data_IF_961142120309
#
_entry.id   IF_961142120309
#
_cell.length_a   1.000
_cell.length_b   1.000
_cell.length_c   1.000
_cell.angle_alpha   90.00
_cell.angle_beta   90.00
_cell.angle_gamma   90.00
#
_symmetry.space_group_name_H-M   'P 1'
#
loop_
_entity.id
_entity.type
_entity.pdbx_description
1 polymer ?
#
# COMPACT_ATOMS: atom_id res chain seq x y z
N UNK A 1 12.26 -58.30 50.04
CA UNK A 1 11.78 -56.21 50.43
C UNK A 1 12.04 -55.40 48.84
N UNK A 2 10.86 -54.68 48.40
CA UNK A 2 10.83 -53.25 48.69
C UNK A 2 12.03 -52.42 48.73
N UNK A 3 12.25 -51.57 48.30
CA UNK A 3 12.26 -50.97 47.55
C UNK A 3 13.15 -49.91 46.61
N UNK A 4 13.17 -48.84 45.77
CA UNK A 4 11.66 -48.23 44.85
C UNK A 4 12.49 -48.02 43.41
N UNK A 5 11.65 -47.01 42.91
CA UNK A 5 11.99 -46.44 41.27
C UNK A 5 12.86 -45.53 41.48
N UNK A 6 13.47 -44.71 40.65
CA UNK A 6 13.97 -43.35 40.62
C UNK A 6 13.65 -42.72 39.58
N UNK A 7 12.28 -42.48 38.87
CA UNK A 7 12.34 -41.78 37.80
C UNK A 7 12.72 -40.01 37.37
N UNK A 8 13.74 -39.89 36.46
CA UNK A 8 14.33 -38.97 35.58
C UNK A 8 13.25 -38.42 34.48
N UNK A 9 12.75 -37.56 35.20
CA UNK A 9 11.86 -36.37 34.15
C UNK A 9 12.58 -35.61 33.51
N UNK A 10 13.00 -35.97 32.20
CA UNK A 10 13.47 -34.52 31.54
C UNK A 10 12.66 -33.58 31.16
N UNK A 11 12.94 -32.43 31.78
CA UNK A 11 11.50 -31.20 31.51
C UNK A 11 11.90 -30.81 30.61
N UNK A 12 11.00 -31.18 29.15
CA UNK A 12 10.88 -30.17 27.86
C UNK A 12 11.20 -28.78 28.13
N UNK A 13 12.28 -28.00 28.21
CA UNK A 13 12.54 -26.46 28.20
C UNK A 13 11.87 -25.78 26.87
N UNK A 14 10.21 -25.59 27.65
CA UNK A 14 9.63 -24.58 26.18
C UNK A 14 10.39 -23.29 26.10
N UNK A 15 11.66 -23.54 24.98
CA UNK A 15 12.29 -22.22 24.56
C UNK A 15 10.87 -21.57 24.06
N UNK A 16 10.42 -20.26 24.29
CA UNK A 16 9.81 -19.50 24.06
C UNK A 16 10.97 -18.45 23.18
N UNK A 17 10.81 -18.67 22.07
CA UNK A 17 11.48 -18.22 21.03
C UNK A 17 11.00 -16.60 21.09
N UNK A 18 12.10 -15.45 22.06
CA UNK A 18 11.08 -13.76 21.88
C UNK A 18 11.05 -13.35 20.95
N UNK A 19 11.47 -13.87 19.62
CA UNK A 19 10.81 -13.37 18.37
C UNK A 19 9.41 -13.56 18.17
N UNK A 20 8.44 -12.61 18.83
CA UNK A 20 7.30 -12.29 18.20
C UNK A 20 7.43 -11.96 16.64
N UNK A 21 6.80 -12.77 15.76
CA UNK A 21 6.81 -11.99 14.32
C UNK A 21 5.62 -10.99 14.40
N UNK A 22 5.89 -9.77 14.32
CA UNK A 22 5.18 -8.60 14.23
C UNK A 22 4.18 -8.70 13.35
N UNK A 23 3.11 -8.56 14.06
CA UNK A 23 1.52 -9.45 14.11
C UNK A 23 1.13 -8.53 12.46
N UNK A 24 1.04 -8.56 11.30
CA UNK A 24 0.89 -8.02 10.54
C UNK A 24 -0.99 -7.00 11.03
N UNK A 25 -0.68 -5.61 10.78
CA UNK A 25 -1.37 -4.47 11.34
C UNK A 25 -2.54 -4.90 10.21
N UNK A 26 -3.96 -5.23 10.00
CA UNK A 26 -4.87 -5.17 8.95
C UNK A 26 -5.78 -4.46 9.37
N UNK A 27 -6.57 -3.43 8.17
CA UNK A 27 -7.27 -2.67 8.78
C UNK A 27 -9.16 -3.61 8.59
N UNK A 28 -9.38 -3.59 9.56
CA UNK A 28 -10.58 -4.39 9.52
C UNK A 28 -12.23 -3.38 8.96
N UNK A 29 -11.80 -1.95 8.96
CA UNK A 29 -12.86 -1.46 8.20
C UNK A 29 -12.64 -1.22 6.87
N UNK A 30 -11.92 -1.79 6.15
CA UNK A 30 -11.04 -2.27 4.95
C UNK A 30 -12.00 -3.54 4.48
N UNK A 31 -11.80 -4.89 5.67
CA UNK A 31 -12.05 -6.15 5.79
C UNK A 31 -10.26 -6.64 4.99
N UNK A 32 -9.47 -6.02 5.23
CA UNK A 32 -8.17 -6.46 4.79
C UNK A 32 -7.73 -7.72 5.32
N UNK A 33 -7.70 -8.57 4.35
CA UNK A 33 -6.79 -10.01 4.39
C UNK A 33 -5.24 -9.88 3.62
N UNK A 34 -4.32 -10.94 4.19
CA UNK A 34 -3.38 -11.58 3.18
C UNK A 34 -4.14 -12.69 3.08
N UNK A 35 -3.71 -13.17 1.79
CA UNK A 35 -3.02 -14.17 1.30
C UNK A 35 -2.19 -14.94 0.61
N UNK A 36 -1.37 -16.22 0.58
CA UNK A 36 -0.80 -16.56 -0.42
C UNK A 36 -1.50 -17.03 -1.51
N UNK A 37 -1.17 -16.67 -3.06
CA UNK A 37 -2.12 -16.82 -4.21
C UNK A 37 -0.79 -17.59 -4.99
N UNK A 38 -1.68 -19.06 -5.27
CA UNK A 38 -0.51 -20.02 -6.14
C UNK A 38 -0.22 -19.23 -7.72
N UNK A 39 0.70 -19.77 -7.98
CA UNK A 39 1.23 -18.64 -9.49
C UNK A 39 1.49 -20.61 -9.83
N UNK A 40 0.21 -20.46 -10.94
CA UNK A 40 -0.07 -21.61 -11.14
C UNK A 40 0.99 -22.12 -12.69
N UNK A 41 1.07 -21.76 -13.44
CA UNK A 41 2.23 -21.85 -14.11
C UNK A 41 3.53 -22.43 -13.89
N UNK A 42 3.56 -22.43 -12.81
CA UNK A 42 5.58 -22.63 -12.06
C UNK A 42 5.05 -24.31 -11.14
N UNK A 43 5.75 -25.00 -11.57
CA UNK A 43 5.41 -26.47 -11.14
C UNK A 43 6.66 -26.47 -9.58
N UNK A 44 6.91 -25.47 -9.15
CA UNK A 44 7.85 -25.27 -7.99
C UNK A 44 6.86 -24.69 -6.55
N UNK A 45 5.53 -24.55 -6.78
CA UNK A 45 4.58 -24.17 -6.19
C UNK A 45 5.39 -22.55 -5.36
N UNK A 46 5.31 -21.67 -6.31
CA UNK A 46 5.60 -20.23 -6.40
C UNK A 46 4.16 -19.67 -5.82
N UNK A 47 4.25 -18.77 -4.60
CA UNK A 47 3.34 -18.06 -4.06
C UNK A 47 3.31 -16.19 -3.92
N UNK A 48 2.34 -15.74 -3.94
CA UNK A 48 2.12 -14.47 -3.92
C UNK A 48 1.56 -14.08 -2.77
N UNK A 49 2.28 -13.33 -1.95
CA UNK A 49 1.77 -12.61 -0.89
C UNK A 49 0.82 -11.47 -1.51
N UNK A 50 -0.14 -11.60 -1.22
CA UNK A 50 -1.65 -10.61 -1.65
C UNK A 50 -2.16 -10.06 -0.64
N UNK A 51 -2.47 -8.96 -0.76
CA UNK A 51 -2.86 -8.01 0.34
C UNK A 51 -4.81 -7.84 -0.86
N UNK A 52 -5.77 -8.28 0.05
CA UNK A 52 -7.16 -8.57 -0.06
C UNK A 52 -7.80 -7.28 0.64
N UNK A 53 -8.54 -6.06 -0.21
CA UNK A 53 -9.79 -5.12 0.29
C UNK A 53 -10.70 -5.95 0.04
N UNK A 54 -11.86 -5.52 0.67
CA UNK A 54 -13.67 -5.62 0.52
C UNK A 54 -14.21 -5.10 0.90
N UNK A 55 -15.26 -4.68 -0.01
CA UNK A 55 -16.74 -4.13 0.79
C UNK A 55 -17.69 -4.97 1.59
N UNK A 56 -18.33 -4.71 2.86
CA UNK A 56 -18.92 -5.79 2.97
C UNK A 56 -20.36 -6.48 2.43
N UNK A 57 -20.53 -8.00 2.64
CA UNK A 57 -20.95 -8.47 1.36
C UNK A 57 -20.59 -9.72 0.76
N UNK A 58 -21.01 -10.78 0.15
CA UNK A 58 -20.84 -11.77 0.00
C UNK A 58 -20.32 -11.42 -1.91
N UNK A 59 -20.74 -10.32 -2.72
CA UNK A 59 -20.18 -10.08 -3.58
C UNK A 59 -21.20 -10.63 -5.09
N UNK A 60 -20.93 -10.51 -6.40
CA UNK A 60 -19.44 -10.59 -7.08
C UNK A 60 -19.25 -9.03 -7.16
N UNK A 61 -17.88 -8.33 -6.13
CA UNK A 61 -17.68 -6.57 -6.26
C UNK A 61 -16.82 -6.62 -7.64
N UNK A 62 -16.82 -5.79 -8.73
CA UNK A 62 -15.74 -5.35 -9.20
C UNK A 62 -14.31 -5.49 -8.98
N UNK A 63 -13.30 -5.27 -9.39
CA UNK A 63 -11.93 -6.06 -8.78
C UNK A 63 -10.99 -4.76 -9.35
N UNK A 64 -10.34 -4.35 -8.61
CA UNK A 64 -8.58 -3.25 -9.15
C UNK A 64 -7.75 -4.20 -8.67
N UNK A 65 -6.66 -4.59 -9.47
CA UNK A 65 -5.51 -4.99 -9.29
C UNK A 65 -4.09 -4.00 -9.22
N UNK A 66 -4.12 -3.78 -7.89
CA UNK A 66 -3.19 -2.45 -7.73
C UNK A 66 -1.97 -2.38 -8.01
N UNK A 67 -0.90 -2.59 -8.45
CA UNK A 67 0.47 -3.15 -8.71
C UNK A 67 1.30 -1.85 -7.79
N UNK A 68 2.32 -2.39 -6.92
CA UNK A 68 3.60 -1.79 -6.49
C UNK A 68 4.53 -1.71 -7.42
N UNK A 69 5.69 -0.58 -7.05
CA UNK A 69 6.97 0.24 -7.35
C UNK A 69 7.87 -1.21 -7.11
N UNK A 70 9.28 -0.58 -7.07
CA UNK A 70 10.50 -0.60 -6.35
C UNK A 70 11.30 0.24 -6.14
N UNK A 71 11.74 -0.36 -4.61
CA UNK A 71 12.32 0.57 -4.12
C UNK A 71 13.58 0.22 -4.22
N UNK A 72 15.01 0.94 -4.02
CA UNK A 72 15.84 0.72 -3.83
C UNK A 72 16.27 -0.70 -3.02
N UNK A 73 17.38 -0.88 -3.21
CA UNK A 73 18.26 -2.42 -2.03
C UNK A 73 17.34 -3.91 -2.48
N UNK A 74 16.91 -4.64 -1.62
CA UNK A 74 16.49 -5.90 -1.91
C UNK A 74 15.01 -6.10 -2.19
N UNK A 75 14.51 -6.41 -3.13
CA UNK A 75 12.94 -6.42 -3.37
C UNK A 75 12.26 -7.97 -2.36
N UNK A 76 13.48 -8.69 -1.83
CA UNK A 76 12.87 -8.92 -0.32
C UNK A 76 12.64 -8.42 0.68
N UNK A 77 13.15 -7.66 1.36
CA UNK A 77 13.75 -7.14 2.35
C UNK A 77 12.31 -5.27 2.50
N UNK A 78 11.40 -5.21 1.03
CA UNK A 78 11.02 -4.35 1.04
C UNK A 78 9.42 -4.97 1.90
N UNK A 79 8.55 -3.72 2.46
CA UNK A 79 6.88 -4.38 3.07
C UNK A 79 6.58 -4.41 1.90
N UNK A 80 5.39 -5.08 2.49
CA UNK A 80 4.07 -5.60 1.79
C UNK A 80 3.00 -3.94 1.38
N UNK A 81 3.26 -3.57 -0.07
CA UNK A 81 2.22 -2.51 -0.04
C UNK A 81 0.77 -2.44 0.07
N UNK A 82 0.02 -1.63 0.71
CA UNK A 82 -1.05 -1.93 1.10
C UNK A 82 -2.28 -0.65 -0.01
N UNK A 83 -1.95 0.53 -0.37
CA UNK A 83 -2.35 1.23 -1.28
C UNK A 83 -3.60 1.87 -0.53
N UNK A 84 -3.88 2.02 0.77
CA UNK A 84 -4.99 2.31 1.96
C UNK A 84 -5.59 3.22 1.33
N UNK A 85 -5.20 4.53 0.65
CA UNK A 85 -5.74 5.87 0.31
C UNK A 85 -6.72 5.24 -1.09
N UNK A 86 -5.96 4.21 -1.88
CA UNK A 86 -6.63 4.02 -3.15
C UNK A 86 -7.13 3.04 -2.46
N UNK A 87 -7.31 2.15 -1.99
CA UNK A 87 -8.63 1.12 -2.03
C UNK A 87 -9.42 1.29 -1.08
N UNK A 88 -9.14 2.61 -0.26
CA UNK A 88 -10.32 3.22 0.55
C UNK A 88 -11.46 3.72 -0.76
N UNK A 89 -11.01 4.35 -1.79
CA UNK A 89 -12.01 5.56 -2.45
C UNK A 89 -12.43 4.03 -3.14
N UNK A 90 -12.06 3.06 -3.95
CA UNK A 90 -12.61 1.88 -4.62
C UNK A 90 -13.50 1.11 -3.56
N UNK A 91 -13.01 0.70 -2.43
CA UNK A 91 -13.87 0.13 -1.69
C UNK A 91 -15.35 0.87 -1.53
N UNK A 92 -15.18 2.13 -0.99
CA UNK A 92 -16.30 3.03 -0.61
C UNK A 92 -17.46 2.36 -1.79
N UNK A 93 -16.76 2.82 -3.37
CA UNK A 93 -17.56 2.38 -4.69
C UNK A 93 -18.03 0.50 -4.54
N UNK A 94 -17.71 0.04 -3.83
CA UNK A 94 -17.95 -1.34 -3.91
C UNK A 94 -17.20 -2.03 -4.71
N UNK A 95 -15.66 -1.86 -5.14
CA UNK A 95 -15.00 -2.47 -5.55
C UNK A 95 -14.34 -3.35 -4.43
N UNK A 96 -13.45 -4.78 -4.98
CA UNK A 96 -12.12 -5.06 -4.06
C UNK A 96 -11.43 -4.84 -4.44
N UNK A 97 -10.04 -4.40 -4.06
CA UNK A 97 -8.96 -4.22 -4.26
C UNK A 97 -7.84 -5.41 -3.83
N UNK A 98 -7.14 -5.62 -5.11
CA UNK A 98 -6.18 -6.75 -4.64
C UNK A 98 -4.69 -6.16 -5.22
N UNK A 99 -4.10 -6.29 -4.30
CA UNK A 99 -2.73 -6.36 -4.22
C UNK A 99 -1.40 -7.15 -3.78
N UNK A 100 -1.08 -6.94 -4.96
CA UNK A 100 -0.47 -8.81 -4.62
C UNK A 100 1.06 -8.34 -5.17
N UNK A 101 1.97 -8.69 -3.99
CA UNK A 101 3.56 -8.53 -4.12
C UNK A 101 4.10 -9.86 -5.42
N UNK A 102 4.58 -9.08 -6.18
CA UNK A 102 5.04 -10.03 -7.18
C UNK A 102 6.53 -11.05 -6.58
N UNK A 103 6.14 -11.69 -7.59
CA UNK A 103 7.56 -13.28 -7.29
C UNK A 103 8.83 -11.85 -6.60
N UNK A 104 9.35 -12.93 -5.45
CA UNK A 104 10.52 -12.07 -5.18
C UNK A 104 10.22 -10.65 -3.92
N UNK A 105 9.24 -9.78 -4.10
CA UNK A 105 9.20 -9.02 -3.06
C UNK A 105 8.75 -9.74 -2.00
N UNK A 106 8.63 -8.70 -0.91
CA UNK A 106 8.76 -8.98 0.24
C UNK A 106 8.27 -10.61 0.82
N UNK A 107 7.11 -11.54 1.49
CA UNK A 107 6.87 -12.91 1.73
C UNK A 107 6.68 -13.48 0.05
N UNK A 108 6.15 -12.83 -0.90
CA UNK A 108 6.34 -13.69 -1.98
C UNK A 108 7.34 -14.34 -2.21
N UNK A 109 7.07 -15.93 -2.50
CA UNK A 109 8.83 -16.68 -2.70
C UNK A 109 8.94 -16.47 -4.08
N UNK A 110 9.60 -17.75 -4.67
CA UNK A 110 10.43 -17.12 -6.28
C UNK A 110 11.54 -16.25 -5.81
N UNK A 111 12.24 -15.73 -7.30
CA UNK A 111 13.33 -15.07 -7.19
C UNK A 111 12.59 -13.79 -8.43
N UNK A 112 13.37 -12.30 -7.98
CA UNK A 112 13.11 -11.61 -8.80
C UNK A 112 14.21 -11.24 -9.91
N UNK A 113 13.47 -11.07 -10.82
CA UNK A 113 14.20 -10.92 -12.24
C UNK A 113 14.46 -9.78 -12.87
N UNK A 114 15.80 -9.38 -13.10
CA UNK A 114 16.39 -7.95 -13.60
C UNK A 114 16.52 -7.88 -14.56
N UNK A 115 16.39 -7.46 -16.14
CA UNK A 115 16.67 -7.41 -16.82
C UNK A 115 17.28 -6.08 -17.57
N UNK A 116 17.83 -5.42 -16.86
CA UNK A 116 18.56 -4.36 -16.85
C UNK A 116 18.23 -3.26 -17.89
N UNK A 117 18.35 -2.69 -18.76
CA UNK A 117 18.18 -1.83 -19.46
C UNK A 117 17.04 -2.03 -20.48
N UNK A 118 16.66 -3.73 -20.42
CA UNK A 118 15.37 -3.84 -21.27
C UNK A 118 13.85 -3.78 -20.44
N UNK A 119 13.49 -2.97 -20.54
CA UNK A 119 12.72 -1.94 -20.09
C UNK A 119 10.89 -2.96 -20.67
N UNK A 120 11.18 -3.35 -21.36
CA UNK A 120 9.81 -4.25 -22.38
C UNK A 120 9.97 -5.38 -21.22
N UNK A 121 11.19 -6.46 -21.12
CA UNK A 121 11.19 -7.78 -20.66
C UNK A 121 11.08 -7.13 -19.32
N UNK A 122 11.79 -6.20 -18.29
CA UNK A 122 11.28 -6.06 -16.90
C UNK A 122 9.84 -5.72 -16.77
N UNK A 123 8.79 -5.27 -17.56
CA UNK A 123 7.45 -5.00 -17.40
C UNK A 123 6.87 -6.45 -17.37
N UNK A 124 7.11 -6.72 -18.81
CA UNK A 124 6.54 -8.13 -18.78
C UNK A 124 6.73 -9.25 -18.20
N UNK A 125 7.86 -9.82 -17.66
CA UNK A 125 8.03 -10.02 -16.41
C UNK A 125 7.39 -10.03 -15.12
N UNK A 126 7.27 -9.04 -14.89
CA UNK A 126 6.41 -8.84 -13.49
C UNK A 126 4.82 -8.61 -13.85
N UNK A 127 4.41 -8.88 -15.58
CA UNK A 127 3.18 -8.55 -15.71
C UNK A 127 2.61 -10.29 -15.71
N UNK A 128 3.76 -10.96 -15.77
CA UNK A 128 3.36 -12.69 -15.89
C UNK A 128 2.57 -13.01 -14.01
N UNK A 129 2.89 -12.42 -13.11
CA UNK A 129 2.41 -12.48 -12.10
C UNK A 129 0.59 -12.62 -11.76
N UNK A 130 0.69 -11.41 -12.52
CA UNK A 130 -0.44 -10.64 -12.98
C UNK A 130 -1.71 -12.01 -13.28
N UNK A 131 -1.16 -12.35 -14.27
CA UNK A 131 -1.66 -13.85 -14.70
C UNK A 131 -2.31 -14.83 -13.76
N UNK A 132 -1.75 -15.11 -12.70
CA UNK A 132 -1.88 -16.13 -11.88
C UNK A 132 -2.95 -15.43 -11.28
N UNK A 133 -2.61 -14.17 -10.65
CA UNK A 133 -3.92 -12.87 -10.04
C UNK A 133 -5.18 -13.27 -10.45
N UNK A 134 -5.57 -13.04 -11.82
CA UNK A 134 -6.04 -13.23 -12.78
C UNK A 134 -7.39 -14.73 -12.18
N UNK A 135 -6.40 -15.44 -12.96
CA UNK A 135 -6.36 -17.16 -12.31
C UNK A 135 -7.17 -17.18 -11.11
N UNK A 136 -6.39 -16.42 -9.93
CA UNK A 136 -7.21 -17.05 -8.62
C UNK A 136 -8.48 -16.42 -8.51
N UNK A 137 -8.95 -14.70 -9.14
CA UNK A 137 -9.99 -14.36 -8.69
C UNK A 137 -10.96 -14.85 -9.97
N UNK A 138 -10.90 -16.03 -10.97
CA UNK A 138 -11.93 -15.92 -11.42
C UNK A 138 -12.32 -17.40 -10.99
N UNK A 139 -11.47 -18.28 -9.68
CA UNK A 139 -11.99 -18.80 -9.02
C UNK A 139 -12.85 -18.58 -7.94
N UNK A 140 -12.83 -17.47 -7.18
CA UNK A 140 -13.59 -16.68 -5.94
C UNK A 140 -15.15 -15.74 -6.43
N UNK A 141 -15.81 -16.48 -5.39
CA UNK A 141 -17.36 -16.24 -5.78
C UNK A 141 -17.57 -15.06 -5.38
N UNK A 142 -16.89 -14.08 -4.87
CA UNK A 142 -16.65 -12.69 -4.28
C UNK A 142 -16.12 -11.66 -5.77
N UNK A 143 -15.40 -12.22 -6.50
CA UNK A 143 -14.74 -11.53 -7.77
C UNK A 143 -15.95 -11.37 -8.52
N UNK A 144 -16.04 -10.09 -9.36
CA UNK A 144 -16.58 -9.71 -10.63
C UNK A 144 -15.01 -9.37 -11.84
N UNK A 145 -15.09 -10.64 -12.04
CA UNK A 145 -14.25 -10.98 -12.98
C UNK A 145 -14.37 -10.59 -14.57
N UNK A 146 -15.69 -10.30 -14.66
CA UNK A 146 -16.44 -9.61 -16.38
C UNK A 146 -16.21 -7.85 -16.10
N UNK A 147 -15.64 -7.40 -14.85
CA UNK A 147 -15.45 -6.21 -14.68
C UNK A 147 -14.41 -5.50 -13.93
N UNK A 148 -12.95 -5.77 -14.15
CA UNK A 148 -11.85 -6.00 -13.53
C UNK A 148 -10.70 -4.01 -14.16
N UNK A 149 -10.30 -4.06 -13.29
CA UNK A 149 -9.46 -2.86 -13.74
C UNK A 149 -7.84 -3.30 -13.14
N UNK A 150 -6.70 -3.02 -14.09
CA UNK A 150 -5.32 -2.97 -13.44
C UNK A 150 -4.40 -1.91 -13.66
N UNK A 151 -4.26 -1.16 -12.26
CA UNK A 151 -3.28 -0.17 -12.02
C UNK A 151 -2.38 -0.09 -11.54
N UNK A 152 -1.19 0.60 -11.30
CA UNK A 152 -0.57 0.43 -10.65
C UNK A 152 0.60 1.72 -10.59
N UNK A 153 1.75 2.13 -9.32
CA UNK A 153 2.53 3.11 -9.37
C UNK A 153 3.96 2.89 -9.43
N UNK A 154 4.94 3.83 -10.10
CA UNK A 154 6.07 3.63 -10.52
C UNK A 154 6.36 2.23 -11.65
N UNK A 155 7.13 1.29 -11.04
CA UNK A 155 7.23 0.27 -11.74
C UNK A 155 6.04 -0.89 -12.16
N UNK A 156 5.05 -0.57 -11.44
CA UNK A 156 3.77 -1.14 -10.82
C UNK A 156 2.66 -0.44 -12.02
N UNK A 157 3.08 0.31 -12.66
CA UNK A 157 2.72 1.37 -13.70
C UNK A 157 2.98 1.03 -14.68
N UNK A 158 4.33 0.54 -14.93
CA UNK A 158 4.82 -0.14 -16.17
C UNK A 158 4.24 -1.77 -15.95
N UNK A 159 4.32 -2.10 -15.23
CA UNK A 159 3.57 -3.46 -15.33
C UNK A 159 2.40 -3.59 -15.41
N UNK A 160 1.38 -2.78 -14.88
CA UNK A 160 -0.11 -2.23 -15.87
C UNK A 160 -0.14 -2.13 -16.98
N UNK A 161 0.74 -1.84 -17.72
CA UNK A 161 0.65 -1.20 -18.98
C UNK A 161 1.35 -2.39 -19.96
N UNK A 162 2.35 -3.34 -19.45
CA UNK A 162 2.72 -4.37 -19.64
C UNK A 162 1.73 -5.22 -19.67
N UNK A 163 1.49 -5.70 -18.42
CA UNK A 163 -0.38 -6.50 -18.64
C UNK A 163 -1.24 -6.08 -19.71
N UNK A 164 -1.79 -4.72 -20.12
CA UNK A 164 -2.47 -4.59 -20.91
C UNK A 164 -2.33 -5.11 -22.26
N UNK A 165 -0.86 -5.37 -22.84
CA UNK A 165 -0.99 -6.46 -23.66
C UNK A 165 -1.80 -7.79 -24.19
N UNK A 166 -1.96 -8.45 -22.95
CA UNK A 166 -2.39 -9.42 -23.04
C UNK A 166 -4.34 -9.17 -23.22
N UNK A 167 -4.45 -8.10 -22.77
CA UNK A 167 -6.27 -7.78 -24.14
C UNK A 167 -7.56 -8.90 -22.92
N UNK A 168 -6.62 -9.04 -21.25
CA UNK A 168 -7.86 -10.28 -20.56
C UNK A 168 -8.81 -10.13 -20.47
N UNK A 169 -9.61 -10.92 -20.22
CA UNK A 169 -11.18 -10.93 -20.54
C UNK A 169 -11.91 -10.25 -19.06
N UNK A 170 -12.72 -9.84 -19.38
CA UNK A 170 -13.20 -8.50 -17.64
C UNK A 170 -12.14 -7.46 -18.03
N UNK A 171 -10.68 -6.82 -18.11
CA UNK A 171 -10.28 -6.24 -17.65
C UNK A 171 -10.76 -4.60 -18.59
N UNK A 172 -11.49 -3.71 -18.28
CA UNK A 172 -12.28 -2.78 -18.85
C UNK A 172 -11.01 -1.31 -19.14
N UNK A 173 -10.07 -1.59 -18.45
CA UNK A 173 -9.15 -0.59 -18.88
C UNK A 173 -7.87 -0.40 -17.68
N UNK A 174 -6.43 0.40 -17.87
CA UNK A 174 -5.57 0.20 -17.10
C UNK A 174 -5.48 1.67 -16.30
N UNK A 175 -5.03 1.94 -15.28
CA UNK A 175 -4.96 3.15 -14.49
C UNK A 175 -3.10 3.21 -14.23
N UNK A 176 -2.25 4.29 -14.58
CA UNK A 176 -1.01 4.48 -14.59
C UNK A 176 -0.45 5.81 -13.99
N UNK A 177 0.20 5.06 -12.54
CA UNK A 177 0.18 6.24 -11.60
C UNK A 177 1.81 6.71 -11.87
N UNK A 178 2.39 7.24 -12.40
CA UNK A 178 3.73 8.05 -12.14
C UNK A 178 4.37 6.59 -12.90
N UNK A 179 3.80 5.88 -13.99
CA UNK A 179 4.45 4.68 -13.99
C UNK A 179 6.01 4.75 -15.08
N UNK A 180 6.77 3.55 -14.36
CA UNK A 180 8.25 3.65 -15.23
C UNK A 180 8.93 2.28 -14.79
N UNK A 181 10.46 2.48 -14.96
CA UNK A 181 11.32 1.66 -14.02
C UNK A 181 12.63 2.77 -14.16
N UNK A 182 13.44 2.87 -13.00
CA UNK A 182 14.23 3.47 -13.40
C UNK A 182 15.51 3.02 -13.26
N UNK A 183 16.71 2.90 -13.98
CA UNK A 183 17.83 2.30 -13.56
C UNK A 183 18.94 3.19 -13.32
N UNK A 184 19.55 2.68 -12.39
CA UNK A 184 20.86 4.00 -11.87
C UNK A 184 22.17 3.18 -12.54
N UNK A 185 23.00 4.41 -12.83
CA UNK A 185 24.36 4.45 -13.38
C UNK A 185 24.60 3.38 -14.40
N UNK A 186 25.70 2.81 -14.89
CA UNK A 186 25.94 2.37 -16.10
C UNK A 186 25.73 3.28 -17.82
N UNK A 187 26.18 2.44 -18.76
CA UNK A 187 26.14 3.38 -20.08
C UNK A 187 24.44 3.10 -20.53
N UNK A 188 23.40 2.62 -19.49
CA UNK A 188 22.01 2.62 -20.00
C UNK A 188 21.54 3.52 -20.36
N UNK A 189 20.66 3.99 -21.63
CA UNK A 189 19.95 5.13 -21.98
C UNK A 189 18.40 4.29 -21.55
N UNK A 190 18.43 4.30 -20.73
CA UNK A 190 16.66 3.74 -19.54
C UNK A 190 16.04 4.36 -20.07
N UNK A 191 15.49 5.77 -20.54
CA UNK A 191 14.62 6.75 -20.21
C UNK A 191 14.41 6.53 -22.10
N UNK A 192 15.48 6.11 -23.17
CA UNK A 192 14.39 5.57 -24.69
C UNK A 192 14.75 4.17 -24.71
N UNK A 193 14.63 3.24 -23.80
CA UNK A 193 14.60 1.87 -23.47
C UNK A 193 12.75 2.27 -22.70
N UNK A 194 12.72 2.82 -22.36
CA UNK A 194 11.56 2.71 -21.45
C UNK A 194 10.27 3.47 -22.68
N UNK A 195 10.90 4.55 -23.57
CA UNK A 195 10.27 5.14 -24.59
C UNK A 195 9.65 3.72 -25.41
N UNK A 196 10.73 2.92 -25.50
CA UNK A 196 10.58 1.62 -26.32
C UNK A 196 9.72 1.01 -25.86
N UNK A 197 9.63 0.36 -24.54
CA UNK A 197 8.77 -0.33 -23.92
C UNK A 197 7.27 0.48 -23.96
N UNK A 198 7.06 1.39 -23.40
CA UNK A 198 5.59 2.17 -24.00
C UNK A 198 5.29 2.37 -25.36
N UNK A 199 5.63 2.56 -26.25
CA UNK A 199 5.76 2.36 -27.62
C UNK A 199 5.24 0.69 -28.52
N UNK A 200 5.85 -0.49 -27.46
CA UNK A 200 5.78 -2.12 -27.38
C UNK A 200 4.36 -2.10 -27.13
N UNK A 201 4.29 -1.62 -25.69
CA UNK A 201 2.91 -1.57 -25.05
C UNK A 201 1.82 -1.46 -25.72
N UNK A 202 1.99 -0.05 -26.38
CA UNK A 202 0.45 0.53 -27.10
C UNK A 202 0.34 -0.21 -28.23
N UNK A 203 1.10 -0.72 -28.50
CA UNK A 203 0.62 -1.77 -30.47
C UNK A 203 0.48 -2.79 -30.09
N UNK A 204 -0.01 -3.04 -28.60
CA UNK A 204 -0.46 -4.79 -28.48
C UNK A 204 -1.91 -4.88 -27.61
N UNK A 205 -2.00 -3.55 -27.21
CA UNK A 205 -3.38 -3.25 -26.38
C UNK A 205 -4.48 -2.68 -27.04
N UNK A 206 -5.61 -3.22 -26.83
CA UNK A 206 -6.78 -2.69 -27.54
C UNK A 206 -7.45 -1.99 -25.98
N UNK A 207 -6.99 -2.20 -24.56
CA UNK A 207 -7.66 -1.30 -23.41
C UNK A 207 -6.99 0.30 -23.42
N UNK A 208 -7.71 0.92 -23.69
CA UNK A 208 -8.10 2.04 -23.32
C UNK A 208 -7.52 2.49 -21.60
N UNK A 209 -6.56 3.56 -21.28
CA UNK A 209 -6.01 3.57 -19.84
C UNK A 209 -5.69 5.13 -19.69
N UNK A 210 -5.55 5.33 -18.20
CA UNK A 210 -5.92 6.72 -17.65
C UNK A 210 -4.30 6.78 -16.90
N UNK A 211 -3.83 8.10 -17.25
CA UNK A 211 -2.31 8.52 -16.73
C UNK A 211 -2.11 9.38 -15.98
N UNK A 212 -1.23 9.52 -14.97
CA UNK A 212 -0.93 10.15 -14.22
C UNK A 212 0.25 10.66 -13.93
N UNK A 213 0.96 11.92 -14.57
CA UNK A 213 2.19 12.56 -14.26
C UNK A 213 2.31 13.93 -13.64
N UNK A 214 2.84 14.23 -12.77
CA UNK A 214 3.43 15.59 -12.27
C UNK A 214 4.12 16.16 -12.23
N UNK A 215 4.61 18.04 -12.09
CA UNK A 215 5.59 18.87 -12.86
C UNK A 215 6.52 18.37 -11.86
N UNK A 216 6.77 18.56 -10.73
CA UNK A 216 7.80 18.13 -9.58
C UNK A 216 7.97 16.09 -10.02
N UNK A 217 7.85 15.73 -10.98
CA UNK A 217 8.49 14.12 -10.20
C UNK A 217 9.78 13.94 -10.14
N UNK A 218 10.52 13.52 -9.11
CA UNK A 218 11.90 12.99 -9.36
C UNK A 218 12.33 11.88 -10.55
N UNK A 219 11.57 11.75 -10.65
CA UNK A 219 11.73 9.49 -11.75
C UNK A 219 11.26 9.97 -12.83
N UNK A 220 10.02 10.73 -13.08
CA UNK A 220 9.53 10.56 -14.99
C UNK A 220 8.31 11.90 -14.87
N UNK A 221 9.53 12.72 -14.70
CA UNK A 221 9.20 14.21 -14.71
C UNK A 221 8.61 14.85 -16.18
N UNK A 222 8.07 16.28 -16.68
CA UNK A 222 7.63 16.19 -17.72
C UNK A 222 7.47 15.86 -18.90
N UNK A 223 9.06 15.80 -19.51
CA UNK A 223 9.40 15.86 -20.44
C UNK A 223 9.40 14.49 -20.87
N UNK A 224 10.19 13.31 -19.85
CA UNK A 224 9.64 12.42 -20.16
C UNK A 224 8.11 11.39 -20.29
N UNK A 225 7.61 12.14 -19.43
CA UNK A 225 5.92 11.42 -19.39
C UNK A 225 5.59 12.04 -20.69
N UNK A 226 5.88 13.16 -21.19
CA UNK A 226 5.09 13.09 -22.69
C UNK A 226 5.69 12.43 -23.68
N UNK A 227 7.08 11.88 -23.45
CA UNK A 227 7.63 10.97 -24.74
C UNK A 227 6.96 9.92 -24.56
N UNK A 228 6.92 9.13 -23.57
CA UNK A 228 6.48 7.93 -23.21
C UNK A 228 5.05 7.82 -23.40
N UNK A 229 3.95 8.75 -23.46
CA UNK A 229 2.55 9.21 -23.90
C UNK A 229 2.36 8.79 -25.45
N UNK A 230 3.35 10.09 -26.19
CA UNK A 230 3.38 10.29 -27.44
C UNK A 230 3.42 8.67 -28.36
N UNK A 231 4.61 8.20 -27.78
CA UNK A 231 5.06 6.95 -28.11
C UNK A 231 4.41 5.46 -28.31
N UNK A 232 3.30 5.55 -27.10
CA UNK A 232 2.40 4.52 -26.64
C UNK A 232 1.32 4.70 -27.53
N UNK A 233 0.37 6.04 -27.99
CA UNK A 233 -0.05 6.61 -28.74
C UNK A 233 -0.34 6.64 -30.11
N UNK A 234 0.84 6.64 -30.19
CA UNK A 234 1.68 6.43 -31.90
C UNK A 234 1.56 5.15 -32.71
N UNK A 235 2.00 4.38 -31.48
CA UNK A 235 1.88 2.97 -31.59
C UNK A 235 0.67 2.51 -31.77
N UNK A 236 -0.58 2.90 -31.54
CA UNK A 236 -2.29 2.36 -31.46
C UNK A 236 -2.64 2.51 -30.34
N UNK A 237 -2.02 2.89 -29.41
CA UNK A 237 -2.32 2.97 -27.44
C UNK A 237 -3.12 3.74 -27.09
N UNK A 238 -4.38 3.64 -26.62
CA UNK A 238 -5.61 4.51 -26.18
C UNK A 238 -4.92 4.66 -24.68
N UNK A 239 -4.33 6.18 -24.96
CA UNK A 239 -3.91 7.07 -23.43
C UNK A 239 -4.51 8.14 -23.14
N UNK A 240 -5.70 9.01 -21.97
CA UNK A 240 -5.22 10.05 -21.58
C UNK A 240 -4.64 10.28 -20.65
N UNK A 241 -3.69 11.03 -20.87
CA UNK A 241 -2.28 11.92 -19.80
C UNK A 241 -2.74 13.13 -18.73
N UNK A 242 -3.11 12.99 -17.81
CA UNK A 242 -3.44 13.75 -16.85
C UNK A 242 -1.95 14.71 -16.47
N UNK A 243 -1.42 15.38 -17.07
CA UNK A 243 -0.53 16.72 -16.50
C UNK A 243 -0.86 17.21 -15.62
N UNK A 244 -0.22 17.36 -13.74
CA UNK A 244 -0.85 18.35 -13.12
C UNK A 244 -0.06 18.86 -12.49
N UNK A 245 0.27 19.42 -11.67
CA UNK A 245 1.31 20.60 -10.98
C UNK A 245 1.93 20.21 -10.02
N UNK A 246 2.86 20.69 -9.77
CA UNK A 246 3.49 20.19 -8.26
C UNK A 246 3.19 19.35 -7.17
N UNK A 247 3.05 18.58 -6.64
CA UNK A 247 2.95 17.91 -5.34
C UNK A 247 3.71 17.64 -4.69
N UNK A 248 2.91 18.23 -3.57
CA UNK A 248 4.04 17.95 -1.84
C UNK A 248 5.68 18.68 -2.23
N UNK A 249 6.06 17.77 -1.84
CA UNK A 249 8.12 17.65 -2.16
C UNK A 249 8.37 16.57 -3.74
N UNK A 250 7.47 15.71 -4.01
CA UNK A 250 7.86 14.96 -5.04
C UNK A 250 6.53 14.24 -5.69
N UNK A 251 6.06 14.75 -6.84
CA UNK A 251 4.51 14.52 -7.39
C UNK A 251 4.39 12.86 -7.34
N UNK A 252 5.98 11.88 -7.64
CA UNK A 252 5.89 10.49 -7.35
C UNK A 252 5.24 9.75 -6.56
N UNK A 253 4.92 10.65 -5.31
CA UNK A 253 4.11 10.32 -4.25
C UNK A 253 2.74 10.48 -3.79
N UNK A 254 2.45 10.79 -5.44
CA UNK A 254 0.95 11.75 -5.04
C UNK A 254 -0.29 10.80 -4.81
N UNK A 255 -0.18 9.11 -5.49
CA UNK A 255 -1.33 8.42 -5.37
C UNK A 255 -1.72 7.52 -3.87
N UNK A 256 -0.70 7.96 -3.43
CA UNK A 256 -0.53 7.41 -1.22
C UNK A 256 -0.63 8.35 -0.85
N UNK A 257 -0.94 9.46 -1.56
CA UNK A 257 -1.78 10.17 -0.43
C UNK A 257 -2.98 11.24 -0.04
N UNK A 258 -3.79 11.30 1.18
CA UNK A 258 -4.99 11.38 0.50
C UNK A 258 -4.99 12.87 -0.07
N UNK A 259 -4.33 13.78 0.20
CA UNK A 259 -4.31 15.20 -0.89
C UNK A 259 -4.51 14.85 -2.40
N UNK A 260 -3.79 13.37 -3.13
CA UNK A 260 -3.74 13.31 -3.80
C UNK A 260 -5.14 12.74 -4.38
N UNK A 261 -6.10 12.33 -3.83
CA UNK A 261 -7.34 12.08 -4.16
C UNK A 261 -8.28 13.05 -5.12
N UNK A 262 -8.14 14.31 -4.46
CA UNK A 262 -8.68 15.48 -5.14
C UNK A 262 -8.00 15.48 -6.64
N UNK A 263 -6.82 15.55 -6.89
CA UNK A 263 -6.27 15.22 -8.36
C UNK A 263 -6.57 13.94 -9.29
N UNK A 264 -6.58 12.86 -8.86
CA UNK A 264 -6.80 11.65 -9.30
C UNK A 264 -8.06 11.13 -9.30
N UNK A 265 -9.12 10.92 -8.35
CA UNK A 265 -10.23 10.74 -8.19
C UNK A 265 -11.23 11.36 -9.54
N UNK A 266 -11.42 12.62 -9.81
CA UNK A 266 -12.14 13.27 -10.20
C UNK A 266 -11.75 12.79 -11.99
N UNK A 267 -10.58 12.28 -12.49
CA UNK A 267 -10.37 11.76 -13.84
C UNK A 267 -10.18 10.33 -13.93
N UNK A 268 -10.50 9.85 -12.55
CA UNK A 268 -10.51 8.32 -12.31
C UNK A 268 -12.32 8.09 -12.91
N UNK A 269 -12.65 8.90 -11.93
CA UNK A 269 -14.45 8.72 -12.34
C UNK A 269 -15.04 9.01 -13.63
N UNK A 270 -14.57 9.75 -14.21
CA UNK A 270 -15.09 10.27 -15.40
C UNK A 270 -14.15 9.30 -16.80
N UNK A 271 -13.05 8.62 -16.06
CA UNK A 271 -12.73 7.08 -16.76
C UNK A 271 -13.51 5.48 -16.96
N UNK A 272 -14.02 5.79 -15.65
CA UNK A 272 -14.88 4.24 -15.26
C UNK A 272 -16.02 4.77 -15.56
N UNK A 273 -16.56 5.66 -15.19
CA UNK A 273 -18.03 6.54 -16.47
C UNK A 273 -17.81 6.03 -17.96
N UNK A 274 -16.81 6.69 -18.39
CA UNK A 274 -16.83 5.98 -19.94
C UNK A 274 -16.37 4.30 -20.07
N UNK A 275 -16.12 3.72 -18.96
CA UNK A 275 -16.20 2.45 -19.26
C UNK A 275 -17.38 1.75 -18.66
N UNK A 276 -18.55 2.33 -18.03
CA UNK A 276 -19.60 1.95 -17.34
C UNK A 276 -19.15 0.99 -16.62
N UNK A 277 -18.26 1.26 -15.45
CA UNK A 277 -17.79 0.95 -14.47
C UNK A 277 -18.83 1.68 -13.53
N UNK A 278 -18.99 1.15 -12.04
CA UNK A 278 -19.58 1.82 -10.92
C UNK A 278 -18.49 2.79 -10.66
N UNK A 279 -19.34 4.35 -10.03
CA UNK A 279 -18.68 5.41 -9.57
C UNK A 279 -19.63 5.73 -8.08
N UNK A 280 -20.71 5.39 -7.98
CA UNK A 280 -21.58 5.70 -6.54
C UNK A 280 -20.66 5.43 -5.27
N UNK A 281 -20.94 6.23 -4.47
CA UNK A 281 -20.68 5.44 -3.14
C UNK A 281 -21.90 4.69 -2.64
N UNK A 282 -21.42 3.55 -2.23
CA UNK A 282 -22.76 2.35 -1.83
C UNK A 282 -22.08 1.71 -0.64
N UNK A 283 -21.34 2.34 0.11
CA UNK A 283 -20.20 1.85 1.47
C UNK A 283 -19.48 2.84 2.11
N UNK A 284 -20.77 3.57 2.88
CA UNK A 284 -19.83 4.64 4.51
C UNK A 284 -19.05 3.94 4.90
N UNK A 285 -17.99 3.91 4.24
CA UNK A 285 -16.61 3.92 5.13
C UNK A 285 -16.28 5.07 6.34
N UNK A 286 -16.79 4.91 7.28
CA UNK A 286 -16.44 5.84 8.46
C UNK A 286 -15.34 6.44 8.70
N UNK A 287 -14.78 8.13 7.51
CA UNK A 287 -14.04 8.92 7.55
C UNK A 287 -12.92 8.23 8.78
N UNK A 288 -11.44 8.30 8.28
CA UNK A 288 -10.62 7.21 9.49
C UNK A 288 -10.59 7.79 10.68
N UNK A 289 -10.43 7.21 11.48
CA UNK A 289 -10.86 7.24 13.24
C UNK A 289 -9.91 7.53 13.11
N UNK A 290 -8.83 9.42 13.32
CA UNK A 290 -8.35 9.98 13.75
C UNK A 290 -8.35 9.46 15.39
N UNK A 291 -7.24 8.85 15.71
CA UNK A 291 -6.99 8.11 17.06
C UNK A 291 -7.60 9.32 18.04
N UNK A 292 -8.25 9.29 18.52
CA UNK A 292 -9.30 10.35 19.30
C UNK A 292 -8.81 11.25 19.74
N UNK A 293 -8.07 12.41 19.61
CA UNK A 293 -7.95 13.95 20.11
C UNK A 293 -7.94 13.67 21.63
N UNK A 294 -6.61 13.00 22.08
CA UNK A 294 -6.83 13.30 24.08
C UNK A 294 -6.29 14.59 24.70
N UNK A 295 -7.01 15.00 25.42
CA UNK A 295 -6.42 15.55 26.43
C UNK A 295 -5.10 15.77 27.49
N UNK A 296 -4.74 14.95 26.98
CA UNK A 296 -2.79 14.81 27.50
C UNK A 296 -2.23 16.01 27.36
N UNK A 297 -2.02 16.44 26.45
CA UNK A 297 -1.49 17.93 25.93
C UNK A 297 -1.40 18.78 24.85
N UNK A 298 -1.58 19.96 24.83
CA UNK A 298 -1.45 20.14 23.68
C UNK A 298 -0.10 20.04 22.83
N UNK A 299 -0.16 19.65 21.55
CA UNK A 299 0.12 19.42 20.67
C UNK A 299 1.87 19.91 20.41
N UNK A 300 1.89 21.44 20.71
CA UNK A 300 3.22 21.90 20.80
C UNK A 300 4.33 21.76 22.25
N UNK A 301 3.37 21.55 22.85
CA UNK A 301 3.72 20.98 24.00
C UNK A 301 4.97 20.17 23.95
N UNK A 302 5.96 20.14 23.97
CA UNK A 302 7.36 19.17 23.14
C UNK A 302 7.80 18.84 24.47
N UNK A 303 7.52 19.47 26.01
CA UNK A 303 8.07 19.27 27.37
C UNK A 303 7.23 18.05 27.90
N UNK A 304 5.74 18.10 27.64
CA UNK A 304 4.68 16.96 28.44
C UNK A 304 5.03 15.68 27.69
N UNK A 305 5.53 15.24 26.35
CA UNK A 305 5.91 14.37 25.42
C UNK A 305 6.69 13.10 26.55
N UNK A 306 6.17 12.38 27.00
CA UNK A 306 6.89 11.05 27.72
C UNK A 306 8.19 10.46 27.40
N UNK A 307 8.80 10.09 27.76
CA UNK A 307 9.92 9.23 27.90
C UNK A 307 11.34 10.07 26.75
N UNK A 308 10.96 10.86 25.72
CA UNK A 308 11.46 11.31 24.75
C UNK A 308 13.04 12.02 25.81
N UNK A 309 14.17 12.09 25.59
CA UNK A 309 15.48 12.71 25.44
C UNK A 309 15.52 14.46 24.71
N UNK A 310 16.62 15.01 24.68
CA UNK A 310 16.70 16.36 23.96
C UNK A 310 16.69 15.94 22.73
N UNK A 311 17.07 15.11 21.72
CA UNK A 311 16.84 14.65 20.52
C UNK A 311 16.02 14.34 19.83
N UNK A 312 15.23 13.74 20.90
CA UNK A 312 13.63 13.61 20.65
C UNK A 312 12.85 14.47 20.86
N UNK A 313 13.07 15.43 21.37
CA UNK A 313 12.43 16.78 21.50
C UNK A 313 12.25 17.54 20.50
N UNK A 314 13.91 17.65 20.00
CA UNK A 314 14.20 18.35 18.65
C UNK A 314 13.62 17.77 17.42
N UNK A 315 13.44 16.58 17.47
CA UNK A 315 12.79 16.05 15.57
C UNK A 315 11.38 15.85 16.49
N UNK A 316 10.58 16.11 17.34
CA UNK A 316 9.36 16.66 17.32
C UNK A 316 9.43 17.86 17.19
N UNK A 317 9.75 18.81 17.60
CA UNK A 317 9.72 20.17 16.98
C UNK A 317 9.90 20.45 15.29
N UNK A 318 10.84 19.21 14.77
CA UNK A 318 10.79 19.10 13.24
C UNK A 318 9.49 18.37 12.74
N UNK A 319 9.14 17.62 13.33
CA UNK A 319 7.74 16.81 13.25
C UNK A 319 6.65 17.57 13.23
N UNK A 320 6.10 18.93 14.22
CA UNK A 320 5.13 20.02 13.90
C UNK A 320 5.69 20.94 12.81
N UNK A 321 6.40 20.75 11.87
CA UNK A 321 6.66 21.32 10.55
C UNK A 321 6.09 20.49 9.01
N UNK A 322 6.02 19.54 9.55
CA UNK A 322 5.85 18.19 8.65
C UNK A 322 4.63 18.19 7.63
N UNK A 323 4.29 17.90 6.40
CA UNK A 323 3.20 17.53 6.08
C UNK A 323 2.56 16.65 6.50
N UNK A 324 0.79 17.14 6.03
CA UNK A 324 0.07 15.87 6.74
C UNK A 324 -0.59 14.77 5.07
N UNK A 325 -1.09 13.70 5.35
CA UNK A 325 -1.15 13.18 6.79
C UNK A 325 0.29 13.08 7.51
N UNK A 326 0.55 13.11 8.71
CA UNK A 326 1.78 12.77 9.49
C UNK A 326 1.67 11.99 11.00
N UNK A 327 2.63 11.02 11.66
CA UNK A 327 1.98 10.25 12.78
C UNK A 327 3.67 10.55 13.37
N UNK A 328 3.38 10.40 15.24
CA UNK A 328 5.09 10.55 15.67
C UNK A 328 4.67 9.53 16.48
N UNK A 329 5.29 8.50 16.60
CA UNK A 329 6.05 7.41 17.81
C UNK A 329 6.75 7.16 18.15
N UNK A 330 6.51 7.22 19.87
CA UNK A 330 7.35 6.54 21.09
C UNK A 330 6.78 5.53 21.49
N UNK A 331 8.15 5.61 22.81
CA UNK A 331 8.30 4.14 23.31
C UNK A 331 8.97 4.39 25.19
N UNK A 332 8.30 3.93 26.23
CA UNK A 332 9.57 3.54 27.20
C UNK A 332 10.78 3.37 27.56
N UNK A 333 11.31 2.71 25.99
CA UNK A 333 13.05 3.00 26.16
C UNK A 333 13.38 4.12 25.61
N UNK A 334 12.66 4.96 25.29
CA UNK A 334 13.17 6.48 24.58
C UNK A 334 13.65 6.45 23.35
N UNK A 335 13.11 5.41 23.13
CA UNK A 335 13.06 5.37 21.32
C UNK A 335 11.68 5.91 20.59
N UNK A 336 12.10 6.35 19.65
CA UNK A 336 11.20 7.28 18.88
C UNK A 336 11.36 7.37 17.36
N UNK A 337 10.23 7.49 16.71
CA UNK A 337 10.57 8.13 15.07
C UNK A 337 9.06 9.04 14.67
N UNK A 338 9.06 9.38 13.45
CA UNK A 338 7.81 10.12 13.06
C UNK A 338 7.94 9.71 11.27
N UNK A 339 6.80 10.16 10.78
CA UNK A 339 6.69 9.81 9.23
C UNK A 339 5.25 11.05 8.70
N UNK A 340 5.94 11.51 7.26
CA UNK A 340 4.87 12.68 6.49
C UNK A 340 4.66 12.17 5.29
N UNK A 341 3.42 12.20 5.25
CA UNK A 341 3.11 12.29 3.60
C UNK A 341 2.85 10.23 4.15
N UNK A 342 2.24 10.13 2.73
CA UNK A 342 2.60 8.41 2.23
C UNK A 342 0.87 7.70 2.39
N UNK A 343 1.10 6.50 2.70
CA UNK A 343 0.15 5.59 2.67
C UNK A 343 -0.63 5.79 4.16
N UNK A 344 0.30 4.97 4.61
CA UNK A 344 -0.29 4.89 6.00
C UNK A 344 1.32 5.22 6.73
N UNK A 345 1.17 6.42 7.53
CA UNK A 345 2.42 7.64 8.66
C UNK A 345 2.16 6.73 9.50
N UNK A 346 0.91 6.60 9.92
CA UNK A 346 0.97 5.69 11.30
C UNK A 346 1.95 4.25 11.22
N UNK A 347 1.24 3.24 10.38
CA UNK A 347 2.24 1.93 10.47
C UNK A 347 3.50 2.52 10.45
N UNK A 348 4.08 3.47 9.60
CA UNK A 348 5.62 3.82 9.22
C UNK A 348 5.65 4.09 10.39
N UNK A 349 5.59 5.33 10.98
CA UNK A 349 6.39 5.46 12.67
C UNK A 349 6.74 4.40 13.26
N UNK A 350 5.24 3.52 13.87
CA UNK A 350 5.31 2.42 14.39
C UNK A 350 6.67 1.47 13.86
N UNK A 351 6.65 1.31 12.51
CA UNK A 351 7.62 0.71 12.43
C UNK A 351 8.81 1.08 12.59
N UNK A 352 8.92 2.06 12.20
CA UNK A 352 10.49 2.74 12.53
C UNK A 352 10.94 2.87 13.88
N UNK A 353 9.89 3.17 14.77
CA UNK A 353 10.32 3.63 15.97
C UNK A 353 10.40 1.94 16.75
N UNK A 354 10.14 0.99 16.26
CA UNK A 354 9.86 -0.46 16.94
C UNK A 354 11.53 -0.76 16.55
N UNK A 355 12.29 -0.68 15.69
CA UNK A 355 13.39 -0.80 14.76
C UNK A 355 14.56 -0.52 16.18
N UNK A 356 14.45 0.85 16.71
CA UNK A 356 15.12 1.17 17.76
C UNK A 356 14.78 0.83 18.73
N UNK A 357 14.05 -0.22 19.57
CA UNK A 357 13.31 0.24 20.89
C UNK A 357 12.91 -1.27 21.41
N UNK A 358 13.48 -2.11 22.37
CA UNK A 358 13.14 -2.82 23.36
C UNK A 358 12.04 -3.08 23.93
N UNK A 359 11.04 -1.92 23.71
CA UNK A 359 9.52 -1.88 23.95
C UNK A 359 8.44 -1.53 23.27
N UNK A 360 7.30 -1.96 23.79
CA UNK A 360 6.39 -1.59 22.21
C UNK A 360 6.22 -0.01 22.31
N UNK A 361 6.24 0.19 20.92
CA UNK A 361 6.04 1.74 20.49
C UNK A 361 4.41 1.88 20.49
N UNK A 362 4.27 3.12 20.50
CA UNK A 362 3.25 3.51 20.58
C UNK A 362 2.53 4.46 20.06
N UNK A 363 1.98 5.09 19.15
CA UNK A 363 1.43 6.76 18.54
C UNK A 363 1.32 7.45 19.58
N UNK A 364 1.98 8.83 19.66
CA UNK A 364 1.70 9.92 20.72
C UNK A 364 0.86 10.87 19.71
N UNK A 365 1.09 11.14 18.68
CA UNK A 365 0.49 12.18 17.61
C UNK A 365 -0.17 11.84 16.18
N UNK A 366 -1.28 12.49 15.83
CA UNK A 366 -1.22 11.95 14.41
C UNK A 366 -2.26 13.49 13.78
N UNK A 367 -1.18 13.94 12.86
CA UNK A 367 -1.46 15.46 12.03
C UNK A 367 -1.61 16.35 13.17
N UNK A 368 -2.88 16.84 13.80
CA UNK A 368 -2.84 17.40 14.78
C UNK A 368 -3.38 17.68 16.33
N UNK A 369 -3.60 16.16 16.41
CA UNK A 369 -4.29 15.51 17.63
C UNK A 369 -3.16 14.82 18.15
N UNK A 370 -2.95 15.27 19.31
CA UNK A 370 -1.96 14.53 20.37
C UNK A 370 -3.38 13.57 20.14
N UNK A 371 -2.70 12.00 20.84
CA UNK A 371 -3.78 10.92 20.64
C UNK A 371 -3.21 10.13 21.76
N UNK A 372 -2.21 10.14 22.83
CA UNK A 372 -1.94 9.58 24.08
C UNK A 372 -2.36 9.40 25.16
N UNK A 373 -3.09 8.11 25.81
CA UNK A 373 -3.55 8.28 27.24
C UNK A 373 -3.15 7.51 27.97
N UNK A 374 -1.46 8.27 28.29
CA UNK A 374 -0.94 7.51 29.66
C UNK A 374 -0.65 6.00 29.55
N UNK A 375 -0.39 5.46 30.18
CA UNK A 375 0.22 4.63 30.43
C UNK A 375 -1.04 3.60 31.20
N UNK A 376 -2.17 3.86 31.09
CA UNK A 376 -3.88 3.38 31.34
C UNK A 376 -3.93 2.71 30.19
N UNK A 377 -4.03 1.27 30.04
CA UNK A 377 -4.35 0.48 28.86
C UNK A 377 -6.22 1.17 28.35
N UNK A 378 -6.17 0.73 27.17
CA UNK A 378 -7.39 1.07 26.59
C UNK A 378 -8.31 0.35 27.18
N UNK A 379 -9.99 1.19 28.22
CA UNK A 379 -11.02 0.45 28.82
C UNK A 379 -11.61 0.02 27.34
N UNK A 380 -11.55 -1.44 27.67
CA UNK A 380 -12.29 -2.40 26.95
C UNK A 380 -13.51 -2.13 26.82
N UNK A 381 -14.90 -1.89 26.33
CA UNK A 381 -16.22 -2.06 25.95
C UNK A 381 -17.31 -2.99 27.03
N UNK A 382 -16.44 -3.32 27.55
CA UNK A 382 -16.92 -4.23 28.70
C UNK A 382 -16.78 -3.73 29.88
N UNK A 383 -16.11 -2.88 30.38
CA UNK A 383 -15.90 -2.13 31.56
C UNK A 383 -16.23 -0.76 31.84
N UNK A 384 -17.72 -0.89 31.30
CA UNK A 384 -18.09 0.73 31.27
C UNK A 384 -19.14 0.36 32.74
N UNK A 385 -19.08 1.45 33.67
CA UNK A 385 -20.04 0.90 34.74
C UNK A 385 -21.04 1.65 34.62
N UNK A 386 -22.42 0.62 34.75
CA UNK A 386 -23.39 0.98 34.34
C UNK A 386 -23.72 1.97 34.88
N UNK A 387 -24.27 2.94 34.61
CA UNK A 387 -25.33 4.13 34.39
C UNK A 387 -26.88 3.65 35.27
N UNK A 388 -26.48 4.38 36.51
CA UNK A 388 -27.66 4.09 37.61
C UNK A 388 -28.50 4.74 36.92
N UNK A 389 -29.33 3.96 37.38
CA UNK A 389 -31.10 4.09 36.95
C UNK A 389 -31.57 5.27 37.78
N UNK A 390 -32.18 6.77 37.30
CA UNK A 390 -32.50 7.60 37.77
C UNK A 390 -34.08 7.69 38.41
N UNK A 391 -34.24 6.94 39.04
CA UNK A 391 -35.81 7.05 39.75
C UNK A 391 -35.78 8.06 39.99
N UNK A 392 -36.92 8.59 39.16
CA UNK A 392 -37.62 9.88 40.16
C UNK A 392 -38.19 9.76 41.32
N UNK A 393 -39.27 10.77 42.10
CA UNK A 393 -40.41 11.41 41.25
C UNK A 393 -40.61 12.51 40.44
#
# INVERSE_FOLDING_TARGET
MRTALAALALGAGLFVNPFAAHAVTLDARLHERVVMIPVASWAGGIELETTIFKPPGDGPFPVVIMNHGKALGSPRAQARDRFIVVSREFVKRGYAVVVPMRKGFSKSSGDYSDYGCDMTSNGQAQADDLDSTVEYLRQQSWADTGRMLVAGQSYGGLTALAFGMRNAPGVKGLINFAGGLKVHGGDCSWQNSLVKAFATYGAKTALPSLWFYGANDQHFGPELANRLHDAYVQAGGQARLVAYGPFKKDAHGMVGSRDGVKIWWPETERFLKELGMPTGEVYALADEPAMPKTDYAALDNVDAIPYLKDKGREQYRVFLGKLSPRAFALSPSGAWSWAEDGDDPVEHALAECQKGSSQPCRIYAVDNNVVWTGDALPVTAENAPARGAQTGP
#
